data_IF_616922863000
#
_entry.id   IF_616922863000
#
_cell.length_a   1.000
_cell.length_b   1.000
_cell.length_c   1.000
_cell.angle_alpha   90.00
_cell.angle_beta   90.00
_cell.angle_gamma   90.00
#
_symmetry.space_group_name_H-M   'P 1'
#
loop_
_entity.id
_entity.type
_entity.pdbx_description
1 polymer ?
#
# COMPACT_ATOMS: atom_id res chain seq x y z
N UNK A 1 -14.94 6.95 19.35
CA UNK A 1 -15.42 7.12 17.95
C UNK A 1 -15.82 8.71 17.49
N UNK A 2 -15.49 9.75 16.36
CA UNK A 2 -14.56 9.10 15.01
C UNK A 2 -14.46 10.17 14.02
N UNK A 3 -12.87 10.46 14.36
CA UNK A 3 -12.27 11.55 13.81
C UNK A 3 -12.25 11.58 12.31
N UNK A 4 -12.46 10.39 11.82
CA UNK A 4 -13.05 10.22 10.37
C UNK A 4 -13.78 10.69 10.09
N UNK A 5 -14.93 10.77 10.26
CA UNK A 5 -16.55 11.06 10.47
C UNK A 5 -16.50 12.34 10.50
N UNK A 6 -15.60 13.00 11.30
CA UNK A 6 -15.76 14.71 11.61
C UNK A 6 -15.30 15.35 10.58
N UNK A 7 -13.64 14.29 9.64
CA UNK A 7 -13.11 14.91 8.23
C UNK A 7 -14.10 14.78 7.32
N UNK A 8 -14.85 13.15 7.53
CA UNK A 8 -15.78 13.77 6.12
C UNK A 8 -17.01 14.36 6.18
N UNK A 9 -17.35 15.01 7.51
CA UNK A 9 -17.97 15.82 7.32
C UNK A 9 -17.83 17.29 6.98
N UNK A 10 -16.35 17.48 7.22
CA UNK A 10 -15.33 19.07 6.66
C UNK A 10 -15.42 18.63 5.19
N UNK A 11 -15.01 17.70 4.91
CA UNK A 11 -15.13 17.16 3.29
C UNK A 11 -16.15 17.76 2.41
N UNK A 12 -17.71 16.59 2.88
CA UNK A 12 -18.67 16.82 2.38
C UNK A 12 -19.35 18.82 2.17
N UNK A 13 -18.53 19.15 3.09
CA UNK A 13 -19.08 20.69 3.77
C UNK A 13 -17.87 21.62 2.48
N UNK A 14 -16.90 21.23 2.42
CA UNK A 14 -16.10 21.80 0.64
C UNK A 14 -16.84 21.31 -0.64
N UNK A 15 -17.07 20.01 -0.45
CA UNK A 15 -17.07 19.54 -2.04
C UNK A 15 -18.93 20.12 -2.17
N UNK A 16 -19.76 20.59 -1.06
CA UNK A 16 -21.12 21.64 -1.47
C UNK A 16 -20.81 22.72 -2.33
N UNK A 17 -19.72 23.55 -1.28
CA UNK A 17 -19.42 24.97 -1.92
C UNK A 17 -18.62 24.99 -3.26
N UNK A 18 -18.22 23.67 -3.78
CA UNK A 18 -17.76 23.88 -4.93
C UNK A 18 -18.83 22.90 -6.19
N UNK A 19 -20.03 22.55 -5.82
CA UNK A 19 -21.08 22.05 -6.49
C UNK A 19 -20.85 20.67 -6.94
N UNK A 20 -19.58 19.93 -6.33
CA UNK A 20 -19.62 18.71 -6.80
C UNK A 20 -19.81 17.24 -6.09
N UNK A 21 -20.60 17.71 -4.65
CA UNK A 21 -20.53 16.85 -3.65
C UNK A 21 -21.84 15.67 -4.04
N UNK A 22 -22.90 16.33 -5.43
CA UNK A 22 -23.75 14.75 -5.77
C UNK A 22 -22.93 14.13 -6.65
N UNK A 23 -21.97 14.49 -7.29
CA UNK A 23 -21.52 13.80 -8.49
C UNK A 23 -20.61 12.71 -7.87
N UNK A 24 -19.31 13.13 -6.74
CA UNK A 24 -18.65 12.30 -5.82
C UNK A 24 -19.37 11.42 -4.99
N UNK A 25 -20.41 11.94 -4.47
CA UNK A 25 -20.95 10.73 -3.34
C UNK A 25 -21.96 9.47 -4.57
N UNK A 26 -22.48 10.49 -5.65
CA UNK A 26 -23.30 9.23 -6.43
C UNK A 26 -22.35 8.17 -6.85
N UNK A 27 -21.19 7.98 -7.08
CA UNK A 27 -19.88 7.06 -7.52
C UNK A 27 -20.06 6.02 -6.17
N UNK A 28 -20.59 6.74 -5.03
CA UNK A 28 -20.49 5.41 -4.05
C UNK A 28 -19.40 4.66 -3.86
N UNK A 29 -17.89 5.06 -4.14
CA UNK A 29 -16.94 5.08 -3.64
C UNK A 29 -15.91 5.46 -2.36
N UNK A 30 -16.07 4.48 -1.66
CA UNK A 30 -15.35 4.89 -0.43
C UNK A 30 -14.54 3.70 0.12
N UNK A 31 -13.40 4.06 0.32
CA UNK A 31 -12.13 3.48 0.74
C UNK A 31 -11.79 3.80 2.11
N UNK A 32 -11.08 2.58 3.03
CA UNK A 32 -11.25 2.87 4.43
C UNK A 32 -9.44 2.56 4.33
N UNK A 33 -8.88 4.10 4.91
CA UNK A 33 -7.10 4.02 4.45
C UNK A 33 -7.28 3.05 6.27
N UNK A 34 -6.25 2.43 5.97
CA UNK A 34 -5.76 1.37 6.76
C UNK A 34 -4.43 1.29 6.50
N UNK A 35 -3.40 2.05 8.21
CA UNK A 35 -1.75 1.80 8.37
C UNK A 35 -1.77 0.44 7.44
N UNK A 36 -0.34 0.22 6.99
CA UNK A 36 0.43 -1.29 6.31
C UNK A 36 1.25 -1.33 7.90
N UNK A 37 1.24 -0.51 9.20
CA UNK A 37 2.24 -0.78 10.18
C UNK A 37 1.75 -1.70 10.89
N UNK A 38 0.86 -2.56 10.62
CA UNK A 38 0.28 -3.19 11.74
C UNK A 38 0.65 -4.75 11.29
N UNK A 39 0.73 -4.83 10.19
CA UNK A 39 1.69 -6.18 9.85
C UNK A 39 3.49 -6.29 9.31
N UNK A 40 4.34 -5.71 9.94
CA UNK A 40 5.56 -5.04 10.27
C UNK A 40 5.93 -5.52 11.76
N UNK A 41 4.81 -4.98 12.87
CA UNK A 41 4.67 -5.20 13.92
C UNK A 41 4.54 -6.92 14.77
N UNK A 42 3.45 -6.90 14.15
CA UNK A 42 2.80 -8.68 14.61
C UNK A 42 3.87 -9.75 14.08
N UNK A 43 4.98 -9.21 12.51
CA UNK A 43 5.68 -10.08 12.20
C UNK A 43 7.28 -10.32 13.50
N UNK A 44 7.01 -9.09 14.42
CA UNK A 44 8.34 -9.44 15.40
C UNK A 44 8.34 -9.86 16.05
N UNK A 45 7.01 -10.88 16.60
CA UNK A 45 6.55 -11.81 17.75
C UNK A 45 6.76 -12.77 16.80
N UNK A 46 7.03 -13.35 15.76
CA UNK A 46 6.98 -14.59 15.39
C UNK A 46 8.22 -14.78 15.00
N UNK A 47 9.40 -13.17 14.89
CA UNK A 47 10.72 -14.08 14.71
C UNK A 47 11.80 -14.59 16.17
N UNK A 48 10.74 -14.33 17.13
CA UNK A 48 11.22 -14.71 18.71
C UNK A 48 11.29 -16.63 18.56
N UNK A 49 10.06 -17.24 18.38
CA UNK A 49 9.38 -17.82 17.62
C UNK A 49 10.30 -18.83 16.90
N UNK A 50 10.40 -17.95 15.70
CA UNK A 50 11.55 -19.02 14.15
C UNK A 50 13.52 -19.21 14.81
N UNK A 51 13.24 -18.06 15.48
CA UNK A 51 14.85 -17.92 16.12
C UNK A 51 15.23 -19.53 16.92
N UNK A 52 14.11 -19.61 17.90
CA UNK A 52 14.48 -20.64 18.51
C UNK A 52 14.36 -22.22 17.63
N UNK A 53 13.52 -22.15 16.62
CA UNK A 53 13.59 -23.10 15.44
C UNK A 53 15.10 -23.36 14.58
N UNK A 54 15.29 -22.42 14.27
CA UNK A 54 16.20 -22.10 13.31
C UNK A 54 17.56 -22.78 13.62
N UNK A 55 17.84 -22.17 15.54
CA UNK A 55 19.31 -22.88 16.27
C UNK A 55 18.53 -24.82 16.20
N UNK A 56 17.62 -25.26 15.68
CA UNK A 56 17.05 -26.97 15.82
C UNK A 56 17.31 -27.70 14.28
N UNK A 57 17.00 -26.37 13.62
CA UNK A 57 17.02 -26.84 11.99
C UNK A 57 18.74 -26.94 11.80
N UNK A 58 19.53 -26.69 12.27
CA UNK A 58 20.98 -26.40 11.63
C UNK A 58 21.48 -28.27 11.57
N UNK A 59 20.85 -29.30 11.69
CA UNK A 59 21.35 -30.30 11.69
C UNK A 59 20.40 -31.06 10.06
N UNK A 60 19.79 -30.41 9.49
CA UNK A 60 19.50 -30.90 8.05
C UNK A 60 19.04 -30.16 7.15
N UNK A 61 20.10 -30.64 5.78
CA UNK A 61 19.57 -29.54 4.62
C UNK A 61 18.62 -30.10 4.02
N UNK A 62 17.93 -29.15 2.98
CA UNK A 62 17.44 -29.27 1.59
C UNK A 62 16.49 -27.76 1.23
N UNK A 63 16.86 -26.83 0.60
CA UNK A 63 16.34 -26.44 -0.36
C UNK A 63 15.02 -26.86 -0.82
N UNK A 64 14.03 -25.65 -0.36
CA UNK A 64 12.97 -25.80 -1.28
C UNK A 64 12.08 -24.44 -1.97
N UNK A 65 12.55 -24.01 -3.01
CA UNK A 65 12.16 -22.69 -3.58
C UNK A 65 10.68 -22.85 -3.86
N UNK A 66 9.57 -22.17 -3.22
CA UNK A 66 8.72 -21.82 -3.35
C UNK A 66 8.08 -20.99 -4.47
N UNK A 67 7.16 -21.32 -5.93
CA UNK A 67 6.92 -21.39 -6.91
C UNK A 67 6.19 -19.71 -7.22
N UNK A 68 6.96 -18.89 -8.00
CA UNK A 68 6.72 -17.89 -8.66
C UNK A 68 5.23 -17.76 -9.22
N UNK A 69 4.03 -18.47 -9.09
CA UNK A 69 2.66 -18.36 -9.70
C UNK A 69 1.67 -17.94 -8.11
N UNK A 70 1.64 -16.58 -8.25
CA UNK A 70 0.05 -15.74 -7.88
C UNK A 70 -0.19 -14.41 -7.88
N UNK A 71 0.07 -13.97 -9.08
CA UNK A 71 0.26 -12.15 -9.39
C UNK A 71 -1.72 -12.23 -9.67
N UNK A 72 -2.28 -11.94 -8.80
CA UNK A 72 -3.69 -11.67 -9.20
C UNK A 72 -4.17 -10.03 -9.40
N UNK A 73 -4.26 -9.92 -10.72
CA UNK A 73 -4.51 -8.10 -10.80
C UNK A 73 -5.72 -7.67 -10.02
N UNK A 74 -5.78 -7.06 -9.21
CA UNK A 74 -6.77 -6.38 -8.12
C UNK A 74 -7.49 -5.48 -9.35
N UNK A 75 -8.31 -5.91 -9.61
CA UNK A 75 -9.71 -5.12 -10.45
C UNK A 75 -10.20 -4.15 -9.50
N UNK A 76 -9.76 -2.82 -9.63
CA UNK A 76 -10.24 -1.33 -8.85
C UNK A 76 -10.85 -1.46 -7.90
N UNK A 77 -10.12 -1.66 -6.75
CA UNK A 77 -11.10 -1.23 -5.44
C UNK A 77 -12.48 -0.97 -5.00
N UNK A 78 -12.45 -3.19 -5.03
CA UNK A 78 -13.60 -4.05 -4.17
C UNK A 78 -12.80 -4.39 -3.42
N UNK A 79 -12.91 -4.02 -2.10
CA UNK A 79 -12.52 -5.15 -0.92
C UNK A 79 -14.15 -6.10 -0.69
N UNK A 80 -14.44 -6.95 -1.41
CA UNK A 80 -15.51 -8.08 -0.47
C UNK A 80 -15.02 -8.31 0.18
N UNK A 81 -15.36 -8.15 1.29
CA UNK A 81 -15.50 -8.86 2.72
C UNK A 81 -15.77 -10.53 2.50
N UNK A 82 -14.58 -10.93 1.99
CA UNK A 82 -15.03 -12.18 2.45
C UNK A 82 -14.54 -12.99 3.68
N UNK A 83 -15.60 -13.30 4.26
CA UNK A 83 -15.90 -14.41 5.23
C UNK A 83 -14.88 -15.26 6.41
N UNK A 84 -13.55 -15.14 5.27
CA UNK A 84 -12.64 -16.20 5.98
C UNK A 84 -11.38 -15.37 6.18
N UNK A 85 -10.99 -14.06 6.67
CA UNK A 85 -10.26 -14.42 8.11
C UNK A 85 -8.67 -14.51 7.82
N UNK A 86 -7.97 -15.05 6.85
CA UNK A 86 -6.95 -14.62 6.66
C UNK A 86 -6.31 -14.57 5.07
N UNK A 87 -6.58 -13.84 4.30
CA UNK A 87 -5.79 -13.32 2.87
C UNK A 87 -4.69 -12.90 3.39
N UNK A 88 -3.71 -13.74 3.27
CA UNK A 88 -2.05 -13.01 3.27
C UNK A 88 -1.94 -12.22 1.87
N UNK A 89 -2.98 -10.70 1.86
CA UNK A 89 -2.50 -10.21 0.94
C UNK A 89 -0.40 -9.86 0.98
N UNK A 90 -0.13 -10.13 -0.02
CA UNK A 90 1.53 -10.21 -0.09
C UNK A 90 2.02 -8.91 0.72
N UNK A 91 2.68 -9.28 0.91
CA UNK A 91 3.64 -8.29 1.91
C UNK A 91 3.95 -7.05 1.40
N UNK A 92 3.44 -5.85 1.97
CA UNK A 92 3.68 -4.60 1.49
C UNK A 92 5.19 -4.15 2.15
N UNK A 93 6.24 -3.67 0.90
CA UNK A 93 7.31 -3.00 1.83
C UNK A 93 6.89 -1.53 2.69
N UNK A 94 6.76 -1.01 3.12
CA UNK A 94 6.33 0.18 4.16
C UNK A 94 7.34 1.16 3.86
N UNK A 95 7.21 1.95 3.46
CA UNK A 95 8.19 3.16 3.42
C UNK A 95 7.54 4.14 3.93
N UNK A 96 8.69 4.87 4.78
CA UNK A 96 7.87 6.70 5.43
C UNK A 96 8.52 7.46 4.86
N UNK A 97 7.92 8.45 4.91
CA UNK A 97 8.17 9.91 4.66
C UNK A 97 9.38 10.15 4.37
N UNK A 98 10.65 9.96 5.21
CA UNK A 98 11.84 10.11 5.07
C UNK A 98 12.40 9.41 3.91
N UNK A 99 12.07 8.23 4.17
CA UNK A 99 13.06 6.96 3.13
C UNK A 99 12.27 7.14 1.47
N UNK A 100 10.96 8.01 1.58
CA UNK A 100 10.67 8.37 -0.22
C UNK A 100 11.30 9.31 -0.20
N UNK A 101 11.77 10.19 0.41
CA UNK A 101 12.58 11.44 0.07
C UNK A 101 13.87 11.17 -0.42
N UNK A 102 14.90 10.78 0.88
CA UNK A 102 16.36 9.76 0.28
C UNK A 102 16.60 9.07 -0.82
N UNK A 103 15.39 8.42 -0.85
CA UNK A 103 15.82 7.58 -2.36
C UNK A 103 15.10 8.28 -3.63
N UNK A 104 14.44 9.37 -3.93
CA UNK A 104 13.87 9.78 -4.65
C UNK A 104 13.35 9.65 -5.59
N UNK A 105 12.10 8.50 -4.75
CA UNK A 105 11.17 7.31 -5.37
C UNK A 105 10.12 8.19 -6.27
N UNK A 106 9.26 9.14 -5.68
CA UNK A 106 8.33 9.82 -6.47
C UNK A 106 8.58 11.29 -6.76
N UNK A 107 9.82 12.05 -6.21
CA UNK A 107 9.56 13.79 -6.50
C UNK A 107 11.00 13.83 -5.95
N UNK A 108 11.70 14.94 -6.66
CA UNK A 108 13.24 15.12 -6.17
C UNK A 108 13.20 16.51 -5.39
N UNK A 109 12.86 16.24 -4.12
CA UNK A 109 12.50 16.97 -3.16
C UNK A 109 13.60 17.86 -3.01
N UNK A 110 15.32 17.48 -2.72
CA UNK A 110 16.24 18.19 -2.78
C UNK A 110 16.89 19.12 -3.31
N UNK A 111 16.40 19.06 -4.98
CA UNK A 111 16.68 20.23 -5.48
C UNK A 111 15.85 20.81 -6.29
N UNK A 112 14.99 20.19 -6.96
CA UNK A 112 14.07 21.38 -8.08
C UNK A 112 12.07 20.87 -7.59
N UNK A 113 11.93 19.63 -6.51
CA UNK A 113 11.07 19.11 -6.60
C UNK A 113 10.07 18.69 -7.75
N UNK A 114 10.93 18.30 -9.01
CA UNK A 114 10.39 17.68 -10.69
C UNK A 114 10.82 16.55 -10.48
N UNK A 115 9.92 15.42 -11.01
CA UNK A 115 10.46 14.22 -11.58
C UNK A 115 11.36 13.75 -12.02
N UNK A 116 12.36 14.72 -12.65
CA UNK A 116 13.59 14.32 -12.91
C UNK A 116 14.68 14.00 -12.15
N UNK A 117 14.86 12.28 -12.26
CA UNK A 117 15.84 12.37 -11.28
C UNK A 117 15.26 10.79 -10.35
N UNK A 118 14.26 11.04 -10.86
CA UNK A 118 13.27 9.97 -9.79
C UNK A 118 13.42 8.76 -10.17
N UNK A 119 13.64 7.72 -9.44
CA UNK A 119 12.93 6.48 -9.88
C UNK A 119 11.96 5.54 -10.39
N UNK A 120 10.75 7.14 -10.08
CA UNK A 120 9.09 6.78 -10.85
C UNK A 120 9.51 6.99 -12.19
N UNK A 121 9.92 8.14 -12.38
CA UNK A 121 10.44 8.41 -14.04
C UNK A 121 11.13 7.73 -14.93
N UNK A 122 12.39 7.14 -14.21
CA UNK A 122 12.92 6.04 -14.68
C UNK A 122 12.34 4.58 -15.05
N UNK A 123 11.62 4.29 -14.17
CA UNK A 123 10.69 2.84 -14.62
C UNK A 123 9.14 3.01 -14.88
N UNK A 124 8.67 4.57 -15.30
CA UNK A 124 7.31 4.31 -15.54
C UNK A 124 7.56 4.60 -17.07
N UNK A 125 6.96 3.54 -17.95
CA UNK A 125 7.21 3.11 -19.23
C UNK A 125 5.13 2.79 -19.79
N UNK A 126 4.72 3.24 -18.67
CA UNK A 126 2.89 2.91 -19.21
C UNK A 126 2.51 3.83 -20.11
N UNK A 127 1.91 3.39 -20.82
CA UNK A 127 0.93 3.91 -22.50
C UNK A 127 -0.58 4.72 -21.34
N UNK A 128 -1.20 3.91 -20.59
CA UNK A 128 -2.03 4.62 -20.15
C UNK A 128 -1.97 5.46 -19.10
N UNK A 129 -2.79 6.56 -18.82
CA UNK A 129 -2.84 7.35 -17.12
C UNK A 129 -3.26 6.95 -16.36
N UNK A 130 -4.32 5.49 -16.46
CA UNK A 130 -4.69 4.27 -15.28
C UNK A 130 -3.13 4.12 -14.88
N UNK A 131 -2.48 3.11 -16.05
CA UNK A 131 -1.52 2.52 -15.39
C UNK A 131 -0.06 3.24 -15.02
N UNK A 132 -0.19 4.84 -15.32
CA UNK A 132 1.09 5.06 -14.32
C UNK A 132 0.32 5.92 -12.95
N UNK A 133 -0.46 5.61 -12.58
CA UNK A 133 -1.57 6.09 -11.11
C UNK A 133 -0.96 4.44 -10.59
N UNK A 134 -1.57 3.32 -11.16
CA UNK A 134 -1.50 2.42 -10.64
C UNK A 134 0.28 1.65 -10.11
N UNK A 135 0.76 2.29 -10.68
CA UNK A 135 2.51 1.81 -10.56
C UNK A 135 2.75 2.91 -9.85
N UNK A 136 2.42 3.75 -8.94
CA UNK A 136 2.53 4.85 -8.41
C UNK A 136 1.83 4.47 -6.50
#
# INVERSE_FOLDING_TARGET
SAPALRALGAVNWCLRRACIDHDVFSMKRVSAYVPTDDSSSAASSEVKSLSALITAAQSSTCGESTSLSDVHYLETGQVLLGSDGSSSLGKRLVLDGTSLANLELLENLAHDGTGTGTLWKFLNRSSTSFGRRLLR
#
